data_IF_990431145926
#
_entry.id   IF_990431145926
#
_cell.length_a   1.000
_cell.length_b   1.000
_cell.length_c   1.000
_cell.angle_alpha   90.00
_cell.angle_beta   90.00
_cell.angle_gamma   90.00
#
_symmetry.space_group_name_H-M   'P 1'
#
loop_
_entity.id
_entity.type
_entity.pdbx_description
1 polymer ?
#
# COMPACT_ATOMS: atom_id res chain seq x y z
N UNK A 1 12.50 -14.99 41.39
CA UNK A 1 11.06 -15.08 41.28
C UNK A 1 10.71 -14.30 39.99
N UNK A 2 10.81 -15.22 38.63
CA UNK A 2 9.87 -14.82 37.83
C UNK A 2 8.78 -15.62 37.60
N UNK A 3 7.83 -15.69 37.51
CA UNK A 3 6.39 -15.88 37.35
C UNK A 3 6.28 -14.77 35.52
N UNK A 4 5.68 -16.15 35.12
CA UNK A 4 5.60 -15.57 33.36
C UNK A 4 3.74 -15.67 32.95
N UNK A 5 3.22 -14.08 33.01
CA UNK A 5 1.67 -13.99 33.18
C UNK A 5 1.45 -14.77 31.99
N UNK A 6 1.69 -16.34 31.42
CA UNK A 6 0.91 -16.66 30.21
C UNK A 6 -1.21 -16.70 30.26
N UNK A 7 -0.75 -15.92 31.24
CA UNK A 7 -2.37 -15.91 31.16
C UNK A 7 -3.20 -14.94 30.36
N UNK A 8 -3.06 -13.87 29.79
CA UNK A 8 -3.48 -13.02 29.09
C UNK A 8 -4.29 -13.35 27.38
N UNK A 9 -3.28 -14.15 26.75
CA UNK A 9 -3.61 -14.92 25.30
C UNK A 9 -4.48 -16.04 25.45
N UNK A 10 -5.42 -16.45 26.56
CA UNK A 10 -6.68 -17.06 26.69
C UNK A 10 -7.62 -17.03 26.90
N UNK A 11 -7.76 -15.47 27.91
CA UNK A 11 -8.71 -14.77 28.13
C UNK A 11 -9.13 -14.11 27.08
N UNK A 12 -8.33 -13.56 25.87
CA UNK A 12 -8.86 -12.56 23.89
C UNK A 12 -9.74 -13.81 24.02
N UNK A 13 -9.38 -14.94 24.00
CA UNK A 13 -10.34 -15.51 22.90
C UNK A 13 -11.75 -16.13 23.43
N UNK A 14 -11.73 -16.52 24.69
CA UNK A 14 -13.48 -17.06 25.22
C UNK A 14 -13.96 -15.62 25.47
N UNK A 15 -13.71 -14.31 25.15
CA UNK A 15 -14.47 -12.63 25.73
C UNK A 15 -15.57 -12.66 24.08
N UNK A 16 -14.83 -13.15 22.76
CA UNK A 16 -15.84 -12.85 21.44
C UNK A 16 -16.97 -13.04 21.72
N UNK A 17 -17.37 -13.74 22.31
CA UNK A 17 -18.65 -14.60 22.54
C UNK A 17 -19.93 -13.50 23.32
N UNK A 18 -19.75 -12.60 23.61
CA UNK A 18 -20.44 -11.75 24.54
C UNK A 18 -20.17 -10.25 24.08
N UNK A 19 -20.49 -9.53 22.73
CA UNK A 19 -20.02 -8.25 22.91
C UNK A 19 -20.53 -6.90 23.39
N UNK A 20 -20.97 -7.46 24.87
CA UNK A 20 -21.48 -6.31 26.16
C UNK A 20 -20.01 -5.93 27.26
N UNK A 21 -19.19 -6.47 26.76
CA UNK A 21 -17.65 -6.90 27.51
C UNK A 21 -16.49 -6.47 27.22
N UNK A 22 -17.00 -6.27 25.67
CA UNK A 22 -15.59 -5.38 25.40
C UNK A 22 -15.03 -3.96 25.15
N UNK A 23 -17.03 -3.39 24.66
CA UNK A 23 -17.13 -2.07 25.51
C UNK A 23 -16.30 -1.43 26.47
N UNK A 24 -17.07 -2.39 27.69
CA UNK A 24 -16.30 -1.95 28.80
C UNK A 24 -14.72 -2.19 28.60
N UNK A 25 -14.24 -2.74 28.45
CA UNK A 25 -13.02 -3.72 28.23
C UNK A 25 -11.93 -2.21 27.77
N UNK A 26 -12.94 -1.53 26.72
CA UNK A 26 -12.22 -0.87 25.87
C UNK A 26 -12.09 0.64 26.83
N UNK A 27 -12.82 0.71 27.72
CA UNK A 27 -13.80 1.76 28.12
C UNK A 27 -12.19 2.20 29.64
N UNK A 28 -12.34 0.91 29.95
CA UNK A 28 -10.92 0.74 31.16
C UNK A 28 -9.61 0.72 30.45
N UNK A 29 -9.33 0.39 29.19
CA UNK A 29 -8.03 0.77 28.93
C UNK A 29 -7.69 1.89 28.68
N UNK A 30 -8.49 3.10 29.03
CA UNK A 30 -8.33 4.44 29.09
C UNK A 30 -7.73 4.81 30.74
N UNK A 31 -7.27 4.04 31.14
CA UNK A 31 -6.76 4.34 32.43
C UNK A 31 -4.89 4.69 32.02
N UNK A 32 -4.51 5.77 32.26
CA UNK A 32 -3.18 6.76 32.07
C UNK A 32 -1.98 5.42 32.79
N UNK A 33 -1.04 5.31 31.66
CA UNK A 33 0.45 4.72 32.33
C UNK A 33 0.61 5.81 33.11
N UNK A 34 2.00 4.96 34.16
CA UNK A 34 2.22 5.62 35.12
C UNK A 34 2.91 6.67 34.49
N UNK A 35 2.96 7.99 35.32
CA UNK A 35 3.73 9.49 34.93
C UNK A 35 5.16 9.57 34.59
N UNK A 36 6.07 7.93 34.75
CA UNK A 36 7.20 7.78 34.36
C UNK A 36 7.93 7.84 33.05
N UNK A 37 6.77 6.92 32.78
CA UNK A 37 7.11 6.04 31.41
C UNK A 37 7.07 6.85 30.12
N UNK A 38 6.28 8.17 30.16
CA UNK A 38 5.68 8.74 29.08
C UNK A 38 6.62 9.65 27.94
N UNK A 39 7.52 10.32 29.07
CA UNK A 39 8.15 11.21 28.15
C UNK A 39 9.32 10.56 27.70
N UNK A 40 10.10 9.02 28.02
CA UNK A 40 11.29 9.15 27.58
C UNK A 40 10.81 8.15 25.72
N UNK A 41 9.23 7.31 25.95
CA UNK A 41 9.59 6.69 24.84
C UNK A 41 8.28 7.22 23.75
N UNK A 42 8.05 8.36 23.86
CA UNK A 42 7.61 9.55 23.43
C UNK A 42 8.69 10.68 22.60
N UNK A 43 9.96 10.25 23.11
CA UNK A 43 11.08 11.03 22.54
C UNK A 43 12.01 9.71 21.33
N UNK A 44 11.50 8.79 21.17
CA UNK A 44 12.39 7.58 20.50
C UNK A 44 11.93 8.40 18.61
N UNK A 45 12.58 8.12 18.27
CA UNK A 45 11.78 8.09 16.53
C UNK A 45 11.02 7.02 15.97
N UNK A 46 9.96 7.33 15.11
CA UNK A 46 8.83 6.54 14.81
C UNK A 46 9.25 4.81 14.89
N UNK A 47 10.73 4.88 13.89
CA UNK A 47 10.29 3.55 13.39
C UNK A 47 11.34 2.71 14.53
N UNK A 48 11.52 3.16 16.09
CA UNK A 48 11.78 2.36 16.99
C UNK A 48 9.97 2.60 18.03
N UNK A 49 9.86 3.45 17.95
CA UNK A 49 8.45 3.85 18.73
C UNK A 49 7.72 3.22 18.79
N UNK A 50 7.24 2.85 17.31
CA UNK A 50 6.78 1.53 17.02
C UNK A 50 6.91 0.16 18.09
N UNK A 51 8.00 0.03 18.83
CA UNK A 51 8.02 -1.44 19.58
C UNK A 51 7.53 -0.81 20.81
N UNK A 52 7.05 0.13 21.57
CA UNK A 52 6.87 0.49 22.65
C UNK A 52 5.54 0.06 23.47
N UNK A 53 4.71 -0.20 24.58
CA UNK A 53 3.88 -0.15 24.79
C UNK A 53 3.03 0.72 24.48
N UNK A 54 3.11 2.41 24.37
CA UNK A 54 1.98 2.57 24.09
C UNK A 54 1.51 2.86 22.55
N UNK A 55 2.46 2.66 21.56
CA UNK A 55 1.92 2.06 20.28
C UNK A 55 1.26 0.71 19.95
N UNK A 56 1.58 -0.51 20.96
CA UNK A 56 0.85 -1.39 20.96
C UNK A 56 -0.78 -1.21 21.51
N UNK A 57 -1.15 -0.53 22.48
CA UNK A 57 -2.13 0.24 23.28
C UNK A 57 -3.16 0.99 21.63
N UNK A 58 -2.55 1.98 21.12
CA UNK A 58 -3.03 3.00 20.19
C UNK A 58 -3.15 1.88 19.36
N UNK A 59 -2.77 0.77 18.60
CA UNK A 59 -3.12 -0.40 17.50
C UNK A 59 -4.63 -0.93 18.18
N UNK A 60 -4.83 -1.62 19.88
CA UNK A 60 -5.37 -2.27 20.13
C UNK A 60 -7.26 -1.36 19.95
N UNK A 61 -6.36 -0.13 20.83
CA UNK A 61 -8.03 0.77 20.55
C UNK A 61 -8.35 0.98 19.06
N UNK A 62 -7.42 1.31 17.84
CA UNK A 62 -8.31 1.67 16.41
C UNK A 62 -8.85 -0.10 16.07
N UNK A 63 -8.10 -1.35 16.88
CA UNK A 63 -9.18 -2.49 16.44
C UNK A 63 -10.31 -2.57 17.12
N UNK A 64 -10.21 -2.20 18.64
CA UNK A 64 -11.80 -1.80 19.30
C UNK A 64 -12.68 -1.49 18.43
N UNK A 65 -12.19 -0.03 17.65
CA UNK A 65 -13.08 0.94 16.77
C UNK A 65 -13.76 -0.28 15.90
N UNK A 66 -13.04 -0.62 14.97
CA UNK A 66 -13.59 -1.75 14.38
C UNK A 66 -14.19 -2.79 14.61
N UNK A 67 -14.34 -3.37 16.01
CA UNK A 67 -15.49 -4.65 16.88
C UNK A 67 -16.31 -2.99 17.73
N UNK A 68 -16.56 -2.34 17.57
CA UNK A 68 -17.94 -1.48 18.17
C UNK A 68 -18.54 -0.82 16.78
N UNK A 69 -18.24 -1.36 15.28
CA UNK A 69 -18.95 -0.81 14.32
C UNK A 69 -19.48 -2.06 13.77
N UNK A 70 -18.71 -2.87 14.22
CA UNK A 70 -19.41 -4.66 13.45
C UNK A 70 -20.77 -4.69 14.74
N UNK A 71 -20.51 -4.68 15.95
CA UNK A 71 -21.30 -4.52 17.11
C UNK A 71 -22.62 -3.19 16.74
N UNK A 72 -22.43 -2.15 15.90
CA UNK A 72 -23.35 -1.22 15.56
C UNK A 72 -23.33 0.06 16.74
N UNK A 73 -22.11 -0.31 17.26
CA UNK A 73 -22.00 0.82 18.42
C UNK A 73 -21.36 1.97 17.87
N UNK A 74 -21.86 2.95 17.32
CA UNK A 74 -21.32 3.75 16.31
C UNK A 74 -21.04 4.58 16.96
N UNK A 75 -21.71 5.51 18.15
CA UNK A 75 -21.39 6.69 19.18
C UNK A 75 -20.10 6.58 19.78
N UNK A 76 -20.13 5.12 20.38
CA UNK A 76 -19.01 4.37 21.21
C UNK A 76 -17.49 4.58 20.09
N UNK A 77 -17.89 4.35 18.89
CA UNK A 77 -16.88 4.25 17.80
C UNK A 77 -16.47 5.44 17.75
N UNK A 78 -17.19 6.31 17.36
CA UNK A 78 -16.73 7.90 17.12
C UNK A 78 -15.89 8.73 18.25
N UNK A 79 -16.50 8.35 19.50
CA UNK A 79 -15.47 8.84 20.61
C UNK A 79 -14.29 8.37 20.76
N UNK A 80 -13.93 6.91 20.66
CA UNK A 80 -12.64 6.16 20.23
C UNK A 80 -11.80 6.82 19.37
N UNK A 81 -12.31 7.02 18.41
CA UNK A 81 -11.97 7.74 17.16
C UNK A 81 -11.69 9.14 17.38
N UNK A 82 -12.62 10.06 18.02
CA UNK A 82 -11.94 11.39 18.28
C UNK A 82 -10.39 11.37 19.35
N UNK A 83 -10.64 10.36 20.44
CA UNK A 83 -9.64 10.28 21.12
C UNK A 83 -8.01 9.67 20.87
N UNK A 84 -8.28 8.76 19.47
CA UNK A 84 -7.11 8.05 18.83
C UNK A 84 -6.29 9.61 17.99
N UNK A 85 -7.52 10.72 16.92
CA UNK A 85 -6.99 11.46 16.91
C UNK A 85 -6.55 12.99 17.64
N UNK A 86 -6.47 13.03 18.97
CA UNK A 86 -6.43 13.98 19.64
C UNK A 86 -4.99 14.02 19.61
N UNK A 87 -4.68 12.70 19.82
CA UNK A 87 -2.92 12.65 20.25
C UNK A 87 -1.94 12.25 18.79
N UNK A 88 -1.25 12.75 18.88
CA UNK A 88 -0.14 12.78 17.64
C UNK A 88 1.21 11.69 17.97
N UNK A 89 1.42 10.98 18.94
CA UNK A 89 2.48 10.57 19.15
C UNK A 89 2.70 8.92 19.06
N UNK A 90 1.72 8.11 19.07
CA UNK A 90 1.21 6.80 18.58
C UNK A 90 0.59 6.98 17.14
N UNK A 91 0.98 5.62 16.16
CA UNK A 91 0.84 5.21 14.98
C UNK A 91 0.09 6.48 14.30
N UNK A 92 0.68 7.41 14.24
CA UNK A 92 0.46 8.39 12.73
C UNK A 92 0.07 8.23 11.67
N UNK A 93 0.98 7.09 11.15
CA UNK A 93 -0.22 6.39 9.91
C UNK A 93 -1.12 5.77 9.52
N UNK A 94 -1.70 5.99 10.69
CA UNK A 94 -3.37 5.13 10.88
C UNK A 94 -4.18 6.46 10.91
N UNK A 95 -3.61 7.67 10.77
CA UNK A 95 -4.40 9.33 11.29
C UNK A 95 -5.69 9.26 9.72
N UNK A 96 -5.13 8.62 9.09
CA UNK A 96 -6.08 9.10 7.57
C UNK A 96 -7.46 7.89 7.29
N UNK A 97 -6.78 6.69 8.05
CA UNK A 97 -8.09 5.97 7.97
C UNK A 97 -8.62 6.24 8.84
N UNK A 98 -8.44 6.62 10.51
CA UNK A 98 -9.37 7.16 11.25
C UNK A 98 -9.97 8.51 10.91
N UNK A 99 -9.74 9.12 10.35
CA UNK A 99 -10.43 10.33 9.51
C UNK A 99 -11.18 9.73 8.73
N UNK A 100 -11.05 9.13 7.97
CA UNK A 100 -12.53 8.55 6.83
C UNK A 100 -13.64 8.06 7.72
N UNK A 101 -12.71 6.78 8.74
CA UNK A 101 -14.22 6.40 9.15
C UNK A 101 -14.63 6.81 10.35
N UNK A 102 -14.34 8.03 10.73
CA UNK A 102 -14.72 9.15 11.54
C UNK A 102 -15.70 9.37 10.89
N UNK A 103 -15.45 10.39 9.41
CA UNK A 103 -16.37 11.09 8.53
C UNK A 103 -17.60 10.19 8.25
N UNK A 104 -17.32 8.87 8.10
CA UNK A 104 -18.54 7.58 7.68
C UNK A 104 -19.32 7.26 8.94
N UNK A 105 -18.29 7.39 10.14
CA UNK A 105 -19.59 6.90 10.68
C UNK A 105 -20.67 8.22 11.03
N UNK A 106 -20.08 9.57 11.43
CA UNK A 106 -20.80 10.81 11.63
C UNK A 106 -21.77 11.11 10.36
N UNK A 107 -21.55 11.23 8.92
CA UNK A 107 -22.52 10.80 7.79
C UNK A 107 -23.44 9.59 7.99
N UNK A 108 -23.04 8.53 7.93
CA UNK A 108 -23.67 7.52 7.35
C UNK A 108 -24.16 6.81 8.57
N UNK A 109 -23.95 6.56 9.60
CA UNK A 109 -24.56 6.04 10.93
C UNK A 109 -25.30 6.88 11.85
N UNK A 110 -24.70 8.56 12.24
CA UNK A 110 -25.22 8.85 13.02
C UNK A 110 -26.01 10.13 12.30
N UNK A 111 -25.84 10.38 10.99
CA UNK A 111 -26.66 11.35 10.26
C UNK A 111 -26.16 12.69 10.93
N UNK A 112 -24.87 13.22 11.75
CA UNK A 112 -24.59 14.41 11.98
C UNK A 112 -23.72 15.13 11.22
N UNK A 113 -24.32 15.80 9.81
CA UNK A 113 -24.01 16.07 8.69
C UNK A 113 -22.76 17.00 8.42
N UNK A 114 -23.30 17.94 9.63
CA UNK A 114 -22.65 18.91 10.24
C UNK A 114 -21.31 18.96 10.69
N UNK A 115 -21.05 18.16 11.76
CA UNK A 115 -19.90 17.67 12.13
C UNK A 115 -18.98 16.33 11.51
N UNK A 116 -19.55 15.43 10.65
CA UNK A 116 -18.78 15.17 9.32
C UNK A 116 -18.52 16.16 8.40
N UNK A 117 -18.47 17.41 7.80
CA UNK A 117 -18.53 18.13 6.54
C UNK A 117 -16.94 18.98 8.26
N UNK A 118 -17.07 18.84 8.73
CA UNK A 118 -15.93 19.75 9.87
C UNK A 118 -14.76 18.43 10.04
N UNK A 119 -15.22 17.41 10.09
CA UNK A 119 -14.23 16.02 10.05
C UNK A 119 -13.39 16.26 8.78
N UNK A 120 -14.28 16.16 8.13
CA UNK A 120 -13.84 16.15 6.21
C UNK A 120 -12.41 17.15 5.96
N UNK A 121 -13.01 18.46 6.73
CA UNK A 121 -11.92 20.08 6.88
C UNK A 121 -10.93 19.74 7.42
N UNK A 122 -11.07 18.97 8.51
CA UNK A 122 -9.96 19.28 9.63
C UNK A 122 -9.20 17.64 8.84
N UNK A 123 -9.64 16.44 8.57
CA UNK A 123 -8.85 15.42 7.88
C UNK A 123 -8.01 16.11 6.92
N UNK A 124 -8.76 17.02 5.76
CA UNK A 124 -7.52 17.05 4.85
C UNK A 124 -6.66 18.08 5.19
N UNK A 125 -7.15 19.02 6.36
CA UNK A 125 -5.76 20.12 6.97
C UNK A 125 -4.82 18.71 7.78
N UNK A 126 -4.97 17.25 8.01
CA UNK A 126 -4.11 17.02 8.58
C UNK A 126 -2.73 16.80 7.98
N UNK A 127 -1.71 17.09 8.34
CA UNK A 127 -0.57 16.48 7.10
C UNK A 127 -0.19 14.80 7.14
N UNK A 128 -0.54 14.66 8.07
CA UNK A 128 -0.30 13.04 8.31
C UNK A 128 -1.44 12.17 7.63
N UNK A 129 -2.46 12.88 6.78
CA UNK A 129 -3.26 12.15 6.09
C UNK A 129 -2.78 12.09 4.94
N UNK A 130 -2.59 10.52 4.65
CA UNK A 130 -2.10 10.64 3.34
C UNK A 130 -2.98 10.22 2.12
N UNK A 131 -2.51 10.12 0.47
CA UNK A 131 -3.35 10.73 -0.12
C UNK A 131 -4.35 9.41 -0.75
N UNK A 132 -4.56 8.05 -0.89
CA UNK A 132 -5.74 7.47 -0.59
C UNK A 132 -6.61 7.76 0.51
N UNK A 133 -6.38 8.14 1.50
CA UNK A 133 -7.76 8.69 2.62
C UNK A 133 -7.89 9.95 2.17
N UNK A 134 -7.17 11.24 2.03
CA UNK A 134 -7.16 12.29 1.49
C UNK A 134 -8.14 12.35 0.25
N UNK A 135 -7.87 11.62 -1.29
CA UNK A 135 -8.96 11.27 -1.86
C UNK A 135 -10.46 10.66 -1.78
N UNK A 136 -10.19 10.03 -0.49
CA UNK A 136 -11.96 9.07 -0.18
C UNK A 136 -12.26 10.12 0.56
N UNK A 137 -11.81 11.19 1.49
CA UNK A 137 -12.70 12.35 2.00
C UNK A 137 -13.39 13.60 1.16
N UNK A 138 -12.44 13.46 -0.25
CA UNK A 138 -12.98 14.73 -0.75
C UNK A 138 -13.44 13.98 -1.76
N UNK A 139 -13.53 12.81 -2.20
CA UNK A 139 -14.82 12.26 -2.74
C UNK A 139 -15.77 11.88 -1.97
N UNK A 140 -16.27 11.56 -0.89
CA UNK A 140 -17.09 11.96 0.37
C UNK A 140 -17.71 12.89 0.43
N UNK A 141 -16.95 14.52 0.51
CA UNK A 141 -17.30 15.65 0.24
C UNK A 141 -18.46 16.07 -0.91
N UNK A 142 -17.48 15.71 -2.27
CA UNK A 142 -17.96 15.44 -3.18
C UNK A 142 -19.35 14.71 -3.88
N UNK A 143 -19.37 13.52 -3.37
CA UNK A 143 -20.79 13.11 -2.81
C UNK A 143 -21.80 13.22 -2.00
N UNK A 144 -21.46 14.30 -0.89
CA UNK A 144 -21.88 14.55 -0.08
C UNK A 144 -22.78 16.09 -1.17
N UNK A 145 -22.11 16.92 -1.71
CA UNK A 145 -22.31 18.27 -2.68
C UNK A 145 -23.44 18.03 -3.63
N UNK A 146 -23.88 16.82 -3.86
CA UNK A 146 -24.67 15.81 -4.51
C UNK A 146 -25.92 15.74 -4.21
N UNK A 147 -26.04 14.94 -3.07
CA UNK A 147 -26.90 14.58 -1.92
C UNK A 147 -27.88 15.52 -1.93
N UNK A 148 -29.15 14.69 -1.87
CA UNK A 148 -30.13 15.28 -1.68
C UNK A 148 -30.71 16.04 -0.05
N UNK A 149 -29.94 15.26 0.43
CA UNK A 149 -29.84 14.81 2.26
C UNK A 149 -29.10 15.83 2.77
N UNK A 150 -28.12 16.95 1.99
CA UNK A 150 -26.89 17.82 2.42
C UNK A 150 -27.17 18.96 1.60
N UNK A 151 -28.24 19.33 1.16
CA UNK A 151 -28.26 20.69 0.16
C UNK A 151 -28.32 21.42 1.72
N UNK A 152 -29.31 21.24 2.42
CA UNK A 152 -29.32 22.29 3.66
C UNK A 152 -27.78 22.73 4.54
N UNK A 153 -26.79 22.17 3.98
CA UNK A 153 -25.57 22.29 4.41
C UNK A 153 -24.48 22.77 3.45
N UNK A 154 -24.73 23.50 2.51
CA UNK A 154 -24.40 23.42 0.87
C UNK A 154 -23.36 24.61 1.68
N UNK A 155 -23.47 25.21 2.06
CA UNK A 155 -22.65 26.64 2.76
C UNK A 155 -21.01 25.69 3.34
N UNK A 156 -21.72 25.09 4.23
CA UNK A 156 -20.04 24.72 4.72
C UNK A 156 -19.30 23.30 3.74
N UNK A 157 -20.28 23.14 2.88
CA UNK A 157 -19.57 22.22 1.69
C UNK A 157 -18.84 23.03 0.87
N UNK A 158 -19.00 24.43 0.37
CA UNK A 158 -18.48 25.25 -0.72
C UNK A 158 -17.34 24.94 0.08
N UNK A 159 -16.77 25.44 0.76
CA UNK A 159 -15.43 25.95 1.23
C UNK A 159 -14.93 24.31 1.42
N UNK A 160 -15.10 23.39 1.22
CA UNK A 160 -14.08 21.81 1.28
C UNK A 160 -13.45 22.00 0.25
N UNK A 161 -12.39 21.96 0.08
CA UNK A 161 -11.31 21.98 -1.41
C UNK A 161 -11.63 20.60 -2.01
N UNK A 162 -11.39 20.77 -3.58
CA UNK A 162 -11.89 19.60 -4.17
C UNK A 162 -10.55 19.35 -4.85
N UNK A 163 -10.21 18.34 -5.24
CA UNK A 163 -9.20 17.34 -5.93
C UNK A 163 -9.78 16.91 -7.50
N UNK A 164 -9.16 17.56 -8.19
CA UNK A 164 -9.28 16.98 -9.83
C UNK A 164 -8.77 15.66 -9.91
N UNK A 165 -8.89 14.68 -10.29
CA UNK A 165 -8.67 13.34 -10.74
C UNK A 165 -8.70 13.64 -12.04
N UNK A 166 -7.60 13.31 -12.76
CA UNK A 166 -7.81 13.28 -14.16
C UNK A 166 -8.63 11.88 -14.88
N UNK A 167 -9.32 11.95 -15.37
CA UNK A 167 -9.58 10.44 -15.81
C UNK A 167 -8.93 9.82 -16.91
N UNK A 168 -8.29 8.56 -17.11
CA UNK A 168 -7.68 7.74 -17.75
C UNK A 168 -8.29 6.63 -18.78
N UNK A 169 -7.68 6.34 -19.88
CA UNK A 169 -8.43 5.55 -20.87
C UNK A 169 -8.54 4.13 -20.92
N UNK A 170 -10.33 3.95 -20.42
CA UNK A 170 -10.74 2.15 -20.16
C UNK A 170 -10.67 1.81 -21.24
N UNK A 171 -10.20 0.80 -20.90
CA UNK A 171 -10.16 -0.53 -22.02
C UNK A 171 -11.18 -1.97 -21.39
N UNK A 172 -11.63 -2.31 -22.23
CA UNK A 172 -12.83 -3.49 -22.11
C UNK A 172 -12.39 -4.88 -22.33
N UNK A 173 -12.18 -5.54 -21.60
CA UNK A 173 -11.47 -6.86 -22.64
C UNK A 173 -12.97 -8.08 -22.13
N UNK A 174 -13.38 -8.80 -23.21
CA UNK A 174 -14.28 -9.63 -22.78
C UNK A 174 -13.83 -11.31 -22.80
N UNK A 175 -14.06 -12.16 -21.44
CA UNK A 175 -13.56 -13.35 -20.76
C UNK A 175 -14.88 -14.16 -21.36
N UNK A 176 -14.60 -15.37 -21.46
CA UNK A 176 -15.42 -16.42 -20.75
C UNK A 176 -15.42 -17.00 -19.67
N UNK A 177 -16.70 -16.69 -18.71
CA UNK A 177 -15.97 -17.07 -17.17
C UNK A 177 -16.44 -18.22 -16.67
N UNK A 178 -15.77 -19.11 -16.02
CA UNK A 178 -15.53 -20.52 -15.33
C UNK A 178 -16.87 -21.07 -14.51
N UNK A 179 -18.18 -21.32 -14.89
CA UNK A 179 -18.81 -21.32 -13.46
C UNK A 179 -18.71 -21.98 -12.39
N UNK A 180 -18.70 -20.83 -11.27
CA UNK A 180 -18.41 -20.84 -9.97
C UNK A 180 -20.13 -20.96 -8.73
N UNK A 181 -20.13 -22.21 -7.70
CA UNK A 181 -20.59 -22.29 -6.82
C UNK A 181 -20.96 -21.75 -5.38
N UNK A 182 -19.69 -21.03 -5.50
CA UNK A 182 -19.55 -20.43 -4.13
C UNK A 182 -18.73 -18.75 -4.09
N UNK A 183 -18.57 -18.68 -2.90
CA UNK A 183 -17.56 -17.01 -3.08
C UNK A 183 -16.37 -17.46 -3.37
N UNK A 184 -15.54 -17.08 -4.27
CA UNK A 184 -14.40 -17.14 -4.90
C UNK A 184 -14.20 -15.76 -5.67
N UNK A 185 -12.83 -15.84 -6.10
CA UNK A 185 -12.22 -15.23 -6.96
C UNK A 185 -13.08 -15.70 -8.55
N UNK A 186 -13.26 -14.73 -9.36
CA UNK A 186 -13.77 -14.85 -10.44
C UNK A 186 -12.18 -15.46 -11.69
N UNK A 187 -12.58 -16.71 -12.34
CA UNK A 187 -12.00 -17.33 -12.90
C UNK A 187 -12.30 -17.49 -14.24
N UNK A 188 -11.46 -17.19 -15.71
CA UNK A 188 -12.20 -17.52 -16.93
C UNK A 188 -11.49 -18.27 -17.75
N UNK A 189 -12.16 -18.67 -18.60
CA UNK A 189 -11.85 -19.67 -19.79
C UNK A 189 -10.54 -19.49 -21.33
N UNK A 190 -9.62 -19.77 -20.96
CA UNK A 190 -9.00 -19.24 -22.28
C UNK A 190 -8.20 -20.38 -23.03
N UNK A 191 -8.84 -20.40 -24.60
CA UNK A 191 -7.92 -21.44 -25.47
C UNK A 191 -7.01 -21.36 -25.72
N UNK A 192 -6.04 -22.22 -25.26
CA UNK A 192 -4.64 -21.98 -25.56
C UNK A 192 -4.30 -23.20 -26.81
N UNK A 193 -3.32 -22.35 -28.03
CA UNK A 193 -2.99 -23.60 -29.04
C UNK A 193 -1.58 -23.81 -28.68
N UNK A 194 -1.75 -24.94 -28.12
CA UNK A 194 -0.32 -25.79 -27.87
C UNK A 194 0.41 -26.63 -29.41
N UNK A 195 1.06 -25.85 -29.73
CA UNK A 195 2.04 -26.48 -30.76
C UNK A 195 2.93 -27.88 -30.14
N UNK A 196 2.35 -29.04 -30.76
CA UNK A 196 3.39 -30.36 -30.24
C UNK A 196 3.92 -30.44 -30.95
N UNK A 197 5.43 -30.40 -30.62
CA UNK A 197 6.55 -30.56 -31.39
C UNK A 197 7.00 -32.18 -31.08
N UNK A 198 5.81 -32.84 -31.62
CA UNK A 198 5.85 -34.57 -32.44
C UNK A 198 6.85 -34.08 -33.18
N UNK A 199 8.23 -35.46 -33.02
CA UNK A 199 9.04 -35.29 -33.96
C UNK A 199 8.96 -35.99 -35.55
N UNK A 200 7.68 -36.42 -36.15
CA UNK A 200 7.38 -36.83 -36.92
C UNK A 200 5.05 -36.47 -37.25
N UNK A 201 5.06 -36.07 -38.74
CA UNK A 201 3.42 -36.50 -39.04
C UNK A 201 2.68 -35.15 -38.37
N UNK A 202 2.69 -34.04 -39.60
CA UNK A 202 1.87 -33.28 -39.38
C UNK A 202 1.44 -32.56 -38.41
N UNK A 203 1.80 -30.33 -37.60
CA UNK A 203 1.57 -30.31 -36.45
C UNK A 203 -0.02 -30.37 -36.31
N UNK A 204 -0.73 -31.68 -35.63
CA UNK A 204 -2.12 -31.47 -34.90
C UNK A 204 -2.40 -29.90 -34.06
N UNK A 205 -2.72 -29.22 -34.35
CA UNK A 205 -3.38 -27.79 -33.53
C UNK A 205 -4.48 -28.66 -32.78
N UNK A 206 -3.98 -29.09 -31.59
CA UNK A 206 -4.83 -29.02 -30.37
C UNK A 206 -5.19 -27.45 -29.54
N UNK A 207 -6.26 -27.38 -29.79
CA UNK A 207 -7.17 -26.09 -28.66
C UNK A 207 -7.16 -26.85 -27.13
N UNK A 208 -6.63 -26.23 -26.28
CA UNK A 208 -6.44 -26.72 -25.09
C UNK A 208 -7.32 -25.90 -24.21
N UNK A 209 -8.52 -25.71 -23.56
CA UNK A 209 -9.20 -24.91 -22.56
C UNK A 209 -8.51 -24.68 -21.62
N UNK A 210 -8.08 -23.90 -21.11
CA UNK A 210 -6.51 -23.40 -19.83
C UNK A 210 -7.43 -22.47 -18.81
N UNK A 211 -7.60 -22.96 -17.91
CA UNK A 211 -8.33 -21.91 -17.01
C UNK A 211 -7.46 -20.69 -16.31
N UNK A 212 -8.32 -19.51 -16.02
CA UNK A 212 -6.42 -18.63 -16.03
C UNK A 212 -7.91 -16.84 -14.95
N UNK A 213 -6.82 -16.45 -14.64
CA UNK A 213 -7.12 -15.18 -13.99
C UNK A 213 -6.98 -14.12 -14.79
N UNK A 214 -8.14 -13.04 -14.40
CA UNK A 214 -8.53 -11.48 -14.92
C UNK A 214 -7.22 -11.10 -15.61
N UNK A 215 -6.14 -10.87 -15.14
CA UNK A 215 -4.52 -10.58 -15.40
C UNK A 215 -4.04 -11.73 -16.45
N UNK A 216 -4.47 -12.93 -16.27
CA UNK A 216 -3.67 -13.57 -17.47
C UNK A 216 -4.82 -13.23 -18.65
N UNK A 217 -5.88 -13.13 -18.61
CA UNK A 217 -6.35 -12.88 -19.43
C UNK A 217 -6.26 -11.36 -20.14
N UNK A 218 -6.20 -10.39 -19.29
CA UNK A 218 -5.85 -9.32 -20.21
C UNK A 218 -4.18 -9.39 -20.84
N UNK A 219 -3.48 -10.20 -19.97
CA UNK A 219 -1.60 -10.39 -20.77
C UNK A 219 -1.94 -10.88 -21.94
N UNK A 220 -3.33 -11.65 -22.48
CA UNK A 220 -3.66 -12.34 -23.52
C UNK A 220 -4.20 -11.62 -24.68
N UNK A 221 -4.70 -10.80 -24.12
CA UNK A 221 -5.21 -9.53 -25.14
C UNK A 221 -4.30 -8.80 -25.96
N UNK A 222 -3.43 -8.48 -24.66
CA UNK A 222 -2.16 -7.53 -25.13
C UNK A 222 -1.54 -8.37 -26.53
N UNK A 223 -0.99 -9.14 -25.93
CA UNK A 223 -0.36 -9.98 -26.50
C UNK A 223 -0.31 -10.72 -28.30
N UNK A 224 -1.96 -10.61 -27.94
CA UNK A 224 -2.74 -10.12 -29.15
C UNK A 224 -2.15 -8.88 -30.18
N UNK A 225 -2.44 -7.55 -29.81
CA UNK A 225 -1.71 -6.41 -30.16
C UNK A 225 -0.40 -6.44 -30.33
N UNK A 226 0.08 -7.48 -30.25
CA UNK A 226 2.18 -7.41 -30.44
C UNK A 226 2.54 -6.63 -29.54
N UNK A 227 2.03 -7.19 -28.23
CA UNK A 227 2.97 -7.16 -26.45
C UNK A 227 3.69 -8.24 -26.22
N UNK A 228 4.68 -8.68 -26.66
CA UNK A 228 5.10 -9.98 -26.76
C UNK A 228 5.32 -10.47 -25.15
N UNK A 229 5.79 -9.67 -24.79
CA UNK A 229 6.03 -9.32 -23.36
C UNK A 229 5.04 -9.18 -22.14
N UNK A 230 4.95 -9.70 -20.91
CA UNK A 230 4.51 -8.89 -19.93
C UNK A 230 4.53 -9.57 -18.78
N UNK A 231 4.38 -8.69 -17.51
CA UNK A 231 4.74 -9.09 -15.87
C UNK A 231 3.15 -8.69 -15.08
N UNK A 232 2.54 -10.11 -14.59
CA UNK A 232 1.65 -9.81 -13.54
C UNK A 232 2.22 -9.46 -11.85
N UNK A 233 2.80 -8.11 -11.79
CA UNK A 233 3.45 -8.19 -10.53
C UNK A 233 2.67 -7.14 -9.61
N UNK A 234 1.75 -6.52 -9.79
CA UNK A 234 1.43 -5.01 -9.22
C UNK A 234 2.54 -4.31 -9.02
N UNK A 235 2.41 -3.56 -7.69
CA UNK A 235 4.07 -3.13 -6.84
C UNK A 235 5.22 -3.85 -6.93
N UNK A 236 4.78 -4.84 -6.89
CA UNK A 236 6.64 -5.90 -6.80
C UNK A 236 7.22 -5.33 -7.89
N UNK A 237 6.99 -5.15 -9.02
CA UNK A 237 7.48 -4.50 -9.79
C UNK A 237 8.74 -3.99 -9.73
N UNK A 238 7.63 -2.89 -9.65
CA UNK A 238 8.49 -1.32 -9.30
C UNK A 238 9.59 -1.49 -8.14
N UNK A 239 8.83 -2.07 -6.68
CA UNK A 239 9.46 -2.22 -5.45
C UNK A 239 10.66 -3.26 -5.86
N UNK A 240 11.00 -4.50 -6.41
CA UNK A 240 12.25 -5.12 -7.30
C UNK A 240 13.03 -4.05 -7.83
N UNK A 241 12.35 -3.52 -9.10
CA UNK A 241 13.46 -2.31 -9.41
C UNK A 241 14.05 -1.49 -8.82
N UNK A 242 12.98 -0.58 -7.82
CA UNK A 242 13.98 0.79 -6.60
C UNK A 242 14.88 -0.54 -6.09
N UNK A 243 14.48 -1.54 -5.14
CA UNK A 243 15.36 -2.13 -4.56
C UNK A 243 16.91 -2.91 -5.36
N UNK A 244 16.63 -2.86 -6.49
CA UNK A 244 17.72 -3.37 -7.10
C UNK A 244 18.43 -1.97 -7.37
N UNK A 245 18.02 -0.61 -8.00
CA UNK A 245 18.79 0.30 -8.24
C UNK A 245 19.48 1.25 -6.60
N UNK A 246 18.85 0.82 -5.84
CA UNK A 246 19.15 1.91 -4.53
C UNK A 246 19.68 0.66 -3.44
N UNK A 247 20.11 -0.60 -3.60
CA UNK A 247 20.39 -1.54 -2.64
C UNK A 247 22.02 -0.93 -1.67
N UNK A 248 22.74 -0.20 -2.38
CA UNK A 248 23.85 0.25 -2.16
C UNK A 248 23.41 1.48 -0.93
N UNK A 249 22.17 2.22 -0.82
CA UNK A 249 21.55 3.42 -0.30
C UNK A 249 20.80 2.51 1.01
N UNK A 250 20.06 1.50 0.36
CA UNK A 250 19.17 0.95 1.75
C UNK A 250 19.87 0.49 2.55
N UNK A 251 20.92 0.08 2.58
CA UNK A 251 22.10 -0.37 3.36
C UNK A 251 23.07 -0.11 3.82
N UNK A 252 23.21 1.67 3.53
CA UNK A 252 24.44 2.21 3.53
C UNK A 252 24.42 2.17 5.22
N UNK A 253 25.79 2.43 5.57
CA UNK A 253 25.85 2.79 7.35
C UNK A 253 25.87 3.92 7.56
N UNK A 254 26.40 4.54 8.90
CA UNK A 254 26.08 5.65 9.48
C UNK A 254 24.99 6.51 10.24
N UNK A 255 23.67 5.65 9.80
CA UNK A 255 22.29 5.88 9.94
C UNK A 255 22.34 5.09 11.34
N UNK A 256 21.92 5.26 12.54
CA UNK A 256 22.13 5.16 14.22
C UNK A 256 20.11 4.35 13.91
N UNK A 257 20.48 4.04 14.84
CA UNK A 257 19.73 2.12 15.68
C UNK A 257 19.15 1.81 14.36
N UNK A 258 18.91 1.83 13.06
CA UNK A 258 18.29 1.55 11.99
C UNK A 258 18.37 -0.03 11.38
N UNK A 259 19.86 -0.97 11.97
CA UNK A 259 20.26 -1.73 12.16
C UNK A 259 21.04 -2.30 13.58
N UNK A 260 20.01 -3.26 14.30
CA UNK A 260 20.69 -3.46 15.96
C UNK A 260 20.92 -5.08 15.68
N UNK A 261 20.56 -5.63 14.98
CA UNK A 261 21.29 -7.02 14.60
C UNK A 261 21.75 -7.55 13.33
N UNK A 262 22.34 -8.64 13.53
CA UNK A 262 22.42 -9.22 12.01
C UNK A 262 21.83 -10.13 11.57
N UNK A 263 20.97 -10.28 11.26
CA UNK A 263 19.19 -11.15 10.97
C UNK A 263 18.68 -10.19 10.09
N UNK A 264 18.79 -8.79 10.07
CA UNK A 264 17.36 -7.94 9.50
C UNK A 264 17.75 -7.81 8.08
N UNK A 265 16.47 -8.13 7.54
CA UNK A 265 16.89 -8.38 5.92
C UNK A 265 16.46 -6.36 4.94
N UNK A 266 15.99 -5.74 6.01
CA UNK A 266 16.01 -4.25 5.77
C UNK A 266 16.04 -3.14 7.13
N UNK A 267 16.35 -1.96 6.71
CA UNK A 267 16.70 -0.95 7.76
C UNK A 267 15.35 -0.50 8.48
N UNK A 268 15.34 -0.22 9.80
CA UNK A 268 14.09 -0.54 10.53
C UNK A 268 13.12 0.77 10.12
N UNK A 269 14.08 1.71 9.73
CA UNK A 269 13.34 3.00 8.73
C UNK A 269 12.71 2.59 7.93
N UNK A 270 12.96 1.78 6.71
CA UNK A 270 12.35 1.71 5.39
C UNK A 270 10.83 2.01 5.30
N UNK A 271 9.78 1.67 6.40
CA UNK A 271 8.56 2.26 6.22
C UNK A 271 7.94 3.16 6.92
N UNK A 272 8.70 4.28 6.69
CA UNK A 272 8.58 5.58 8.00
C UNK A 272 9.30 6.91 6.93
N UNK A 273 8.57 8.20 7.25
CA UNK A 273 9.14 9.05 6.36
C UNK A 273 10.79 9.41 7.25
N UNK A 274 11.09 9.08 8.14
CA UNK A 274 12.68 9.17 8.17
C UNK A 274 13.65 8.36 7.83
N UNK A 275 13.37 7.34 6.97
CA UNK A 275 14.21 6.50 5.84
C UNK A 275 14.66 7.39 4.55
N UNK A 276 14.05 8.81 3.60
CA UNK A 276 13.83 9.44 3.27
C UNK A 276 14.83 10.42 3.73
N UNK A 277 14.62 11.28 5.10
CA UNK A 277 15.31 12.06 5.49
C UNK A 277 16.66 11.82 6.42
N UNK A 278 16.76 10.56 6.39
CA UNK A 278 17.92 10.25 7.09
C UNK A 278 19.37 9.98 5.66
N UNK A 279 18.49 9.35 4.39
CA UNK A 279 19.49 9.33 3.21
C UNK A 279 18.98 10.62 1.96
N UNK A 280 18.64 11.51 2.59
CA UNK A 280 18.24 12.74 1.42
C UNK A 280 18.84 13.06 0.24
N UNK A 281 20.24 13.22 0.84
CA UNK A 281 21.23 13.68 -0.11
C UNK A 281 21.51 12.31 -1.10
N UNK A 282 22.02 11.36 -0.55
CA UNK A 282 22.60 10.16 -1.56
C UNK A 282 21.47 10.00 -2.07
N UNK A 283 20.26 9.34 -1.85
CA UNK A 283 18.73 9.29 -2.78
C UNK A 283 18.64 10.75 -3.58
N UNK A 284 18.61 11.62 -3.67
CA UNK A 284 18.65 12.75 -4.46
C UNK A 284 19.39 12.71 -5.27
N UNK A 285 20.91 12.36 -5.08
CA UNK A 285 21.92 11.85 -6.13
C UNK A 285 21.73 11.07 -7.00
N UNK A 286 21.02 9.75 -5.87
CA UNK A 286 21.07 8.50 -7.01
C UNK A 286 19.68 9.31 -7.85
N UNK A 287 18.95 9.57 -8.11
CA UNK A 287 17.52 9.95 -8.95
C UNK A 287 17.85 11.27 -9.66
N UNK A 288 18.60 11.91 -9.88
CA UNK A 288 19.53 12.58 -10.34
C UNK A 288 20.32 12.03 -11.32
N UNK A 289 21.42 10.76 -11.14
CA UNK A 289 22.28 9.92 -11.88
C UNK A 289 20.94 8.91 -12.70
N UNK A 290 19.73 8.40 -12.44
CA UNK A 290 18.61 7.70 -12.94
C UNK A 290 18.26 8.46 -13.84
N UNK A 291 18.16 9.84 -13.56
CA UNK A 291 17.20 11.18 -15.19
C UNK A 291 18.25 10.76 -16.05
N UNK A 292 19.26 11.07 -15.70
CA UNK A 292 20.11 11.05 -17.41
C UNK A 292 21.15 10.15 -17.41
N UNK A 293 21.02 8.57 -16.86
CA UNK A 293 21.58 7.58 -17.53
C UNK A 293 21.25 6.93 -18.42
N UNK A 294 22.26 6.49 -19.05
CA UNK A 294 22.22 5.69 -20.46
C UNK A 294 21.32 5.12 -20.45
N UNK A 295 21.03 4.18 -21.51
CA UNK A 295 20.19 2.46 -21.10
C UNK A 295 21.42 1.58 -20.50
N UNK A 296 23.02 1.51 -20.92
CA UNK A 296 24.03 0.94 -20.42
C UNK A 296 24.08 1.17 -18.80
N UNK A 297 23.96 2.21 -18.96
CA UNK A 297 24.48 2.85 -17.16
C UNK A 297 22.97 1.81 -16.50
N UNK A 298 21.73 2.16 -16.84
CA UNK A 298 20.73 1.70 -15.84
C UNK A 298 20.58 -0.35 -15.76
N UNK A 299 21.01 -0.63 -17.08
CA UNK A 299 21.45 -2.22 -17.26
C UNK A 299 22.50 -2.71 -16.56
N UNK A 300 23.67 -1.81 -16.29
CA UNK A 300 24.27 -2.12 -15.48
C UNK A 300 24.48 -1.68 -14.18
N UNK A 301 23.61 -0.72 -13.36
CA UNK A 301 23.00 -0.84 -11.92
C UNK A 301 22.24 -2.14 -11.56
N UNK A 302 21.15 -2.45 -12.36
CA UNK A 302 20.84 -3.44 -12.30
C UNK A 302 21.53 -4.77 -12.14
N UNK A 303 22.39 -4.88 -12.74
CA UNK A 303 22.75 -6.13 -13.03
C UNK A 303 24.13 -6.47 -12.06
N UNK A 304 24.73 -5.50 -11.75
CA UNK A 304 25.48 -5.26 -10.41
C UNK A 304 24.87 -5.81 -9.23
N UNK A 305 23.72 -5.22 -8.67
CA UNK A 305 23.24 -5.47 -7.78
C UNK A 305 22.28 -7.04 -7.75
N UNK A 306 22.03 -7.41 -9.32
CA UNK A 306 21.55 -8.75 -8.76
C UNK A 306 22.36 -9.68 -8.88
N UNK A 307 23.85 -9.35 -10.09
CA UNK A 307 24.72 -10.57 -9.99
C UNK A 307 25.28 -10.58 -8.14
N UNK A 308 25.62 -9.58 -7.60
CA UNK A 308 26.45 -9.16 -5.87
C UNK A 308 25.24 -9.68 -4.51
N UNK A 309 23.76 -9.86 -5.36
CA UNK A 309 22.89 -9.90 -4.23
C UNK A 309 21.69 -10.90 -4.13
N UNK A 310 22.07 -11.50 -5.13
CA UNK A 310 20.58 -12.59 -5.56
C UNK A 310 20.28 -13.20 -4.37
N UNK A 311 19.28 -13.74 -4.13
CA UNK A 311 19.10 -14.68 -2.85
C UNK A 311 19.31 -14.16 -1.62
N UNK A 312 19.69 -12.96 -1.54
CA UNK A 312 18.92 -12.27 -0.45
C UNK A 312 17.93 -11.96 0.07
N UNK A 313 17.26 -11.74 0.96
CA UNK A 313 16.11 -11.95 1.45
C UNK A 313 15.89 -10.32 1.82
N UNK A 314 15.07 -9.63 0.71
CA UNK A 314 14.85 -8.25 1.07
C UNK A 314 13.05 -8.05 0.72
N UNK A 315 12.12 -7.17 1.69
CA UNK A 315 10.95 -6.74 1.16
C UNK A 315 10.51 -5.98 0.19
N UNK A 316 11.71 -5.78 -0.48
CA UNK A 316 11.22 -4.71 -1.80
C UNK A 316 11.54 -5.71 -3.15
N UNK A 317 13.33 -6.59 -2.87
CA UNK A 317 13.42 -7.42 -3.96
C UNK A 317 12.95 -8.52 -3.35
N UNK A 318 11.78 -9.04 -4.95
CA UNK A 318 11.18 -10.22 -5.32
C UNK A 318 12.06 -11.09 -6.18
N UNK A 319 13.50 -11.68 -6.01
CA UNK A 319 14.20 -12.24 -6.97
C UNK A 319 13.83 -13.22 -7.93
N UNK A 320 12.09 -13.63 -7.96
CA UNK A 320 11.34 -14.61 -8.85
C UNK A 320 10.77 -13.86 -9.47
N UNK A 321 10.63 -12.18 -8.91
CA UNK A 321 9.74 -11.69 -10.12
C UNK A 321 10.34 -10.99 -11.48
N UNK A 322 11.26 -11.19 -12.05
CA UNK A 322 11.68 -11.47 -13.46
C UNK A 322 12.14 -12.90 -13.54
N UNK A 323 12.04 -13.28 -14.84
CA UNK A 323 12.57 -14.67 -15.25
C UNK A 323 13.68 -15.15 -15.46
N UNK A 324 14.22 -13.31 -15.71
CA UNK A 324 16.17 -13.97 -15.68
C UNK A 324 16.32 -12.26 -15.71
N UNK A 325 17.39 -11.85 -15.34
CA UNK A 325 18.28 -10.97 -15.17
C UNK A 325 18.12 -9.82 -16.84
N UNK A 326 18.24 -10.24 -17.93
CA UNK A 326 17.63 -9.28 -19.13
C UNK A 326 16.54 -9.13 -18.48
N UNK A 327 15.33 -10.12 -18.62
CA UNK A 327 14.20 -9.23 -18.32
C UNK A 327 13.98 -8.25 -17.53
N UNK A 328 15.17 -8.10 -16.42
CA UNK A 328 14.80 -7.15 -15.53
C UNK A 328 15.55 -5.52 -15.92
N UNK A 329 16.66 -5.64 -16.66
CA UNK A 329 17.07 -4.63 -17.42
C UNK A 329 16.89 -4.12 -18.98
N UNK A 330 15.48 -5.20 -19.49
CA UNK A 330 14.33 -4.70 -20.30
C UNK A 330 13.35 -4.11 -19.73
N UNK A 331 12.72 -4.06 -18.62
CA UNK A 331 11.53 -3.43 -18.07
C UNK A 331 12.13 -2.26 -17.53
N UNK A 332 13.14 -1.81 -17.10
CA UNK A 332 13.90 -0.36 -16.95
C UNK A 332 13.74 0.54 -17.88
N UNK A 333 13.87 -0.38 -19.14
CA UNK A 333 13.63 0.77 -20.27
C UNK A 333 12.42 1.40 -20.63
N UNK A 334 11.45 0.39 -20.83
CA UNK A 334 10.07 0.91 -20.92
C UNK A 334 9.56 1.31 -19.36
N UNK A 335 10.58 1.56 -18.44
CA UNK A 335 10.31 2.30 -17.40
C UNK A 335 10.66 3.80 -18.22
N UNK A 336 11.87 3.97 -18.21
CA UNK A 336 12.69 4.75 -18.75
C UNK A 336 12.11 6.22 -19.62
N UNK A 337 11.43 5.64 -21.09
CA UNK A 337 10.06 6.60 -21.51
C UNK A 337 9.37 6.71 -20.88
N UNK A 338 9.34 6.58 -19.68
CA UNK A 338 7.66 7.10 -18.84
C UNK A 338 8.13 7.47 -17.30
N UNK A 339 9.54 7.72 -16.97
CA UNK A 339 10.25 7.87 -15.89
C UNK A 339 10.66 9.73 -16.21
N UNK A 340 9.54 10.11 -16.18
CA UNK A 340 9.45 11.61 -15.19
C UNK A 340 9.25 11.29 -14.11
N UNK A 341 10.25 12.10 -13.47
CA UNK A 341 10.41 12.26 -12.05
C UNK A 341 9.24 11.49 -11.34
N UNK A 342 7.98 11.55 -11.59
CA UNK A 342 6.84 10.68 -10.86
C UNK A 342 6.69 9.30 -10.38
N UNK A 343 7.61 8.78 -11.91
CA UNK A 343 7.25 6.84 -11.38
C UNK A 343 8.40 6.26 -10.40
N UNK A 344 9.47 7.26 -9.98
CA UNK A 344 10.67 6.92 -9.41
C UNK A 344 9.69 6.96 -7.71
N UNK A 345 9.24 8.45 -7.94
CA UNK A 345 8.27 9.06 -6.40
C UNK A 345 7.14 7.95 -6.49
N UNK A 346 6.50 7.08 -7.41
CA UNK A 346 5.46 6.29 -7.28
C UNK A 346 6.18 5.28 -6.61
N UNK A 347 7.67 4.19 -7.27
CA UNK A 347 7.99 3.33 -6.53
C UNK A 347 8.81 4.00 -5.33
N UNK A 348 8.94 5.21 -4.97
CA UNK A 348 9.29 5.55 -3.79
C UNK A 348 8.40 5.25 -2.93
N UNK A 349 7.07 5.94 -2.55
CA UNK A 349 5.29 5.82 -2.25
C UNK A 349 5.17 4.72 -1.84
N UNK A 350 5.14 3.49 -3.18
CA UNK A 350 4.94 2.09 -2.55
C UNK A 350 5.56 1.58 -1.56
N UNK A 351 6.87 1.99 -1.35
CA UNK A 351 7.62 1.43 -0.54
C UNK A 351 7.36 1.56 0.80
N UNK A 352 6.37 3.58 0.61
CA UNK A 352 6.18 3.93 1.72
C UNK A 352 7.13 4.81 2.66
N UNK A 353 7.43 5.68 1.26
CA UNK A 353 9.47 6.48 1.58
C UNK A 353 8.80 7.92 0.96
N UNK A 354 7.69 8.17 0.04
CA UNK A 354 7.20 9.53 -0.45
C UNK A 354 6.19 10.06 -0.15
N UNK A 355 6.04 11.29 0.55
CA UNK A 355 5.14 12.30 1.18
C UNK A 355 3.89 12.71 -0.05
N UNK A 356 4.19 12.13 -1.33
CA UNK A 356 3.16 12.68 -2.27
C UNK A 356 2.51 11.49 -3.00
N UNK A 357 1.32 10.47 -3.03
CA UNK A 357 0.57 10.11 -3.42
C UNK A 357 0.79 9.29 -4.76
N UNK A 358 -0.31 7.93 -4.78
CA UNK A 358 -1.16 7.32 -4.33
C UNK A 358 -0.20 5.77 -3.85
N UNK A 359 -1.10 4.94 -3.10
CA UNK A 359 -1.22 3.38 -3.36
C UNK A 359 -1.63 2.76 -4.21
N UNK A 360 -0.62 1.76 -4.54
CA UNK A 360 -0.93 0.82 -5.46
C UNK A 360 -1.08 1.10 -6.99
N UNK A 361 0.22 1.25 -7.23
CA UNK A 361 -0.55 1.15 -9.35
C UNK A 361 -0.13 -0.14 -9.62
N UNK A 362 -1.59 -1.07 -9.81
CA UNK A 362 -1.15 -2.01 -10.90
C UNK A 362 -0.97 -1.84 -12.15
N UNK A 363 0.49 -1.24 -12.64
CA UNK A 363 0.67 -1.40 -13.23
C UNK A 363 1.05 -2.82 -14.17
N UNK A 364 0.25 -3.31 -14.72
CA UNK A 364 0.82 -4.63 -15.95
C UNK A 364 1.62 -3.92 -16.59
N UNK A 365 3.51 -4.62 -16.89
CA UNK A 365 4.24 -3.55 -17.51
C UNK A 365 3.72 -4.92 -18.91
N UNK A 366 3.52 -4.02 -20.21
CA UNK A 366 3.17 -5.01 -21.43
C UNK A 366 4.79 -3.73 -22.23
N UNK A 367 5.19 -4.78 -22.65
CA UNK A 367 6.20 -4.31 -23.53
C UNK A 367 6.12 -5.16 -24.74
N UNK A 368 7.14 -4.47 -25.73
CA UNK A 368 7.07 -5.03 -27.12
C UNK A 368 8.83 -5.06 -26.74
N UNK A 369 9.38 -6.25 -27.34
CA UNK A 369 10.78 -6.64 -27.32
C UNK A 369 11.70 -5.61 -28.17
N UNK A 370 11.14 -5.46 -29.47
CA UNK A 370 11.65 -5.05 -30.69
C UNK A 370 11.29 -3.37 -30.96
N UNK A 371 12.52 -2.45 -31.05
CA UNK A 371 12.09 -0.46 -31.75
C UNK A 371 11.74 -0.81 -32.91
N UNK A 372 10.32 -0.74 -32.73
CA UNK A 372 9.79 0.18 -33.94
C UNK A 372 8.93 0.78 -33.38
N UNK A 373 9.12 2.62 -33.20
CA UNK A 373 8.78 3.46 -33.41
C UNK A 373 7.08 3.15 -33.82
N UNK A 374 6.24 4.12 -33.29
CA UNK A 374 5.46 4.76 -34.21
C UNK A 374 5.21 6.35 -33.51
#
# INVERSE_FOLDING_TARGET
MFTPYCGLNAALFTVINRGIWLGSAISHLRKPLPSVWPSYFENLPVYLRCFTVGWVYTRILSRGVEVLQRLRMYKEAVEELRNLLSQSTYCPDSRGRWWDRLALNLQQHLKCIDQAIHCIKEGLSDPLVRTGHRLSLFQRAARMKESPSCKKHWKLLQDVPSMDVQDVSHVTIRGKMCPQTGMGKSVFLMEDIVQSQGQNENPSTSSETVMCSVEELALAHYRQQGFDQGIHGEGSTFSTLFGLLMWDIIFMGGIEDVFRNTYQVCPLDLHTDSFYENRKTPIEERLDLLQEASVETLQMLVAETWNSQQGKINPLVNWERFVSLEQAQNSILTAQDSMSSDHLEVALDEVGLGGWTPEVTVLEEIYQSSGQQR
#
